data_IF_647284370576
#
_entry.id   IF_647284370576
#
_cell.length_a   1.000
_cell.length_b   1.000
_cell.length_c   1.000
_cell.angle_alpha   90.00
_cell.angle_beta   90.00
_cell.angle_gamma   90.00
#
_symmetry.space_group_name_H-M   'P 1'
#
loop_
_entity.id
_entity.type
_entity.pdbx_description
1 polymer ?
#
# COMPACT_ATOMS: atom_id res chain seq x y z
N UNK A 1 2.71 26.71 3.40
CA UNK A 1 3.05 25.96 2.65
C UNK A 1 2.34 24.51 2.03
N UNK A 2 1.85 24.70 1.01
CA UNK A 2 0.91 23.16 1.03
C UNK A 2 2.44 21.70 0.98
N UNK A 3 1.10 21.17 2.22
CA UNK A 3 2.46 19.56 2.03
C UNK A 3 1.81 18.94 0.81
N UNK A 4 2.38 18.71 -0.09
CA UNK A 4 2.18 17.63 -1.16
C UNK A 4 1.96 16.68 0.06
N UNK A 5 0.06 15.67 -0.39
CA UNK A 5 0.14 14.83 0.29
C UNK A 5 0.09 13.46 -0.89
N UNK A 6 1.21 12.74 -0.60
CA UNK A 6 2.02 11.47 -1.22
C UNK A 6 0.77 10.86 -1.39
N UNK A 7 0.01 10.19 -2.03
CA UNK A 7 -0.56 8.71 -2.25
C UNK A 7 0.12 7.39 -2.96
N UNK A 8 0.03 6.53 -2.09
CA UNK A 8 0.89 5.08 -2.70
C UNK A 8 -0.35 4.35 -3.14
N UNK A 9 -0.27 4.19 -4.08
CA UNK A 9 -1.26 2.86 -4.68
C UNK A 9 -1.10 1.66 -5.20
N UNK A 10 -1.19 0.56 -4.71
CA UNK A 10 -0.89 -0.77 -4.53
C UNK A 10 -1.45 -1.12 -5.29
N UNK A 11 -1.73 -2.04 -6.34
CA UNK A 11 -2.70 -3.39 -6.80
C UNK A 11 -1.95 -4.43 -5.96
N UNK A 12 -2.93 -5.55 -5.66
CA UNK A 12 -2.64 -6.33 -4.84
C UNK A 12 -3.99 -7.88 -5.93
N UNK A 13 -3.07 -8.93 -6.21
CA UNK A 13 -4.01 -10.29 -6.96
C UNK A 13 -3.30 -11.27 -6.16
N UNK A 14 -3.93 -11.82 -5.09
CA UNK A 14 -3.42 -13.54 -4.64
C UNK A 14 -2.05 -13.22 -3.88
N UNK A 15 -2.19 -12.15 -2.87
CA UNK A 15 -0.66 -11.37 -2.92
C UNK A 15 -0.78 -11.39 -1.19
N UNK A 16 -1.90 -11.85 -0.49
CA UNK A 16 -2.66 -11.54 1.23
C UNK A 16 -0.93 -11.59 2.00
N UNK A 17 -0.26 -12.80 1.69
CA UNK A 17 1.32 -13.28 2.54
C UNK A 17 2.08 -11.81 2.70
N UNK A 18 2.24 -11.49 1.73
CA UNK A 18 3.52 -10.75 0.96
C UNK A 18 2.98 -8.95 0.95
N UNK A 19 1.88 -9.00 0.99
CA UNK A 19 0.86 -7.44 1.35
C UNK A 19 1.65 -6.45 1.93
N UNK A 20 1.47 -7.27 3.30
CA UNK A 20 2.16 -6.50 4.68
C UNK A 20 2.97 -5.86 4.85
N UNK A 21 4.15 -7.18 4.17
CA UNK A 21 5.20 -6.33 3.95
C UNK A 21 5.56 -4.88 3.29
N UNK A 22 5.46 -4.80 2.47
CA UNK A 22 4.94 -4.48 1.07
C UNK A 22 4.39 -2.60 2.04
N UNK A 23 3.06 -2.80 2.58
CA UNK A 23 2.46 -1.83 3.66
C UNK A 23 3.07 -1.09 4.60
N UNK A 24 4.43 -2.28 5.42
CA UNK A 24 4.98 -1.94 6.19
C UNK A 24 6.25 -1.03 5.89
N UNK A 25 7.32 -1.88 4.62
CA UNK A 25 8.16 -0.99 3.86
C UNK A 25 7.63 0.81 3.57
N UNK A 26 6.53 1.30 3.08
CA UNK A 26 6.28 2.43 2.91
C UNK A 26 6.04 3.50 3.83
N UNK A 27 5.00 2.65 5.06
CA UNK A 27 4.62 3.44 6.01
C UNK A 27 6.11 3.92 6.55
N UNK A 28 7.24 2.84 6.81
CA UNK A 28 8.81 3.26 7.18
C UNK A 28 9.31 4.28 6.37
N UNK A 29 9.33 4.11 5.14
CA UNK A 29 10.26 4.98 4.16
C UNK A 29 9.39 6.48 3.90
N UNK A 30 8.21 6.42 3.62
CA UNK A 30 7.64 7.51 3.29
C UNK A 30 6.00 7.50 4.61
N UNK A 31 6.70 8.14 5.67
CA UNK A 31 5.46 8.23 6.72
C UNK A 31 4.38 9.04 6.57
N UNK A 32 4.59 10.11 5.85
CA UNK A 32 3.44 11.03 5.54
C UNK A 32 2.44 10.78 4.45
N UNK A 33 3.03 9.18 3.26
CA UNK A 33 2.66 8.87 2.25
C UNK A 33 0.78 7.97 3.13
N UNK A 34 -0.26 8.31 2.22
CA UNK A 34 -1.38 7.33 2.46
C UNK A 34 -1.01 6.40 1.30
N UNK A 35 -1.06 5.10 1.92
CA UNK A 35 -1.41 3.99 1.33
C UNK A 35 -2.48 3.31 0.83
N UNK A 36 -2.68 3.09 0.43
CA UNK A 36 -4.14 2.18 -0.50
C UNK A 36 -3.90 0.92 -1.47
N UNK A 37 -4.23 0.18 -0.95
CA UNK A 37 -4.47 -1.44 -1.52
C UNK A 37 -5.43 -1.39 -2.36
N UNK A 38 -5.41 -1.70 -3.61
CA UNK A 38 -6.79 -2.01 -4.91
C UNK A 38 -6.71 -3.38 -4.92
N UNK A 39 -7.76 -4.40 -4.54
CA UNK A 39 -7.52 -5.65 -4.76
C UNK A 39 -7.92 -6.00 -6.01
N UNK A 40 -7.20 -6.71 -6.87
CA UNK A 40 -7.63 -6.80 -8.33
C UNK A 40 -8.25 -8.29 -8.52
N UNK A 41 -9.20 -8.70 -7.74
CA UNK A 41 -10.12 -9.89 -7.74
C UNK A 41 -9.06 -10.74 -6.87
N UNK A 42 -8.55 -10.85 -5.97
CA UNK A 42 -7.88 -12.03 -4.82
C UNK A 42 -9.32 -13.05 -4.30
N UNK A 43 -8.69 -14.17 -4.31
CA UNK A 43 -9.41 -15.19 -3.90
C UNK A 43 -8.52 -15.80 -2.22
N UNK A 44 -6.97 -15.72 -1.79
CA UNK A 44 -6.40 -15.89 -1.04
C UNK A 44 -6.51 -15.16 0.15
N UNK A 45 -7.58 -14.66 0.67
CA UNK A 45 -7.47 -13.46 1.91
C UNK A 45 -7.36 -14.99 3.29
#
# INVERSE_FOLDING_TARGET
MSRDKIAVIIPCYNEALTIGKVIDDFRREIPEASVYVYDNNSTDG
#
